data_IF_619116801020
#
_entry.id   IF_619116801020
#
_cell.length_a   1.000
_cell.length_b   1.000
_cell.length_c   1.000
_cell.angle_alpha   90.00
_cell.angle_beta   90.00
_cell.angle_gamma   90.00
#
_symmetry.space_group_name_H-M   'P 1'
#
loop_
_entity.id
_entity.type
_entity.pdbx_description
1 polymer ?
#
# COMPACT_ATOMS: atom_id res chain seq x y z
N UNK A 1 5.91 -2.07 -4.02
CA UNK A 1 5.25 -3.27 -5.18
C UNK A 1 5.26 -4.43 -5.09
N UNK A 2 4.41 -5.85 -5.30
CA UNK A 2 5.27 -6.93 -4.73
C UNK A 2 6.15 -7.69 -5.20
N UNK A 3 6.59 -7.33 -6.30
CA UNK A 3 7.29 -7.75 -7.65
C UNK A 3 8.70 -6.66 -6.78
N UNK A 4 9.02 -5.98 -6.80
CA UNK A 4 9.78 -5.17 -6.17
C UNK A 4 10.53 -5.75 -4.38
N UNK A 5 9.55 -5.94 -3.54
CA UNK A 5 9.66 -6.52 -2.48
C UNK A 5 10.43 -7.67 -2.14
N UNK A 6 10.61 -8.37 -3.59
CA UNK A 6 10.67 -10.09 -3.27
C UNK A 6 9.61 -10.48 -2.32
N UNK A 7 8.23 -10.47 -2.12
CA UNK A 7 7.59 -10.91 -1.35
C UNK A 7 7.06 -11.88 -2.44
N UNK A 8 6.03 -12.67 -1.76
CA UNK A 8 5.01 -13.56 -2.59
C UNK A 8 3.61 -13.38 -1.57
N UNK A 9 2.21 -13.28 -2.28
CA UNK A 9 0.76 -13.57 -1.22
C UNK A 9 0.70 -15.05 -1.46
N UNK A 10 1.12 -15.81 -1.80
CA UNK A 10 0.78 -17.05 -1.48
C UNK A 10 0.30 -17.62 -2.80
N UNK A 11 0.08 -17.31 -3.83
CA UNK A 11 -0.93 -17.95 -5.04
C UNK A 11 0.19 -18.78 -5.69
N UNK A 12 0.92 -19.34 -4.94
CA UNK A 12 1.70 -21.01 -5.16
C UNK A 12 2.62 -20.72 -6.52
N UNK A 13 3.02 -21.81 -7.37
CA UNK A 13 4.13 -21.16 -8.51
C UNK A 13 3.90 -20.27 -9.44
N UNK A 14 2.56 -20.22 -10.18
CA UNK A 14 1.85 -19.79 -10.90
C UNK A 14 2.17 -18.04 -10.65
N UNK A 15 2.30 -17.44 -9.50
CA UNK A 15 2.37 -16.64 -8.62
C UNK A 15 4.06 -16.03 -9.06
N UNK A 16 4.73 -17.26 -8.61
CA UNK A 16 6.11 -17.08 -8.33
C UNK A 16 6.70 -16.91 -9.81
N UNK A 17 6.39 -17.68 -10.95
CA UNK A 17 6.26 -17.54 -12.44
C UNK A 17 6.27 -15.97 -12.59
N UNK A 18 4.84 -15.96 -12.67
CA UNK A 18 4.29 -14.28 -12.93
C UNK A 18 5.07 -13.04 -12.50
N UNK A 19 5.49 -13.01 -11.20
CA UNK A 19 6.83 -12.07 -10.57
C UNK A 19 8.06 -12.09 -10.61
N UNK A 20 8.22 -13.82 -11.05
CA UNK A 20 9.73 -13.57 -11.27
C UNK A 20 10.04 -13.44 -13.09
N UNK A 21 9.15 -13.30 -13.81
CA UNK A 21 9.13 -12.52 -15.58
C UNK A 21 8.81 -10.83 -15.39
N UNK A 22 8.30 -10.78 -14.37
CA UNK A 22 8.14 -9.07 -13.80
C UNK A 22 9.37 -8.85 -13.67
N UNK A 23 10.35 -9.05 -12.51
CA UNK A 23 11.32 -8.80 -11.89
C UNK A 23 12.33 -8.76 -13.22
N UNK A 24 11.99 -9.49 -14.04
CA UNK A 24 13.77 -9.90 -15.33
C UNK A 24 13.43 -8.68 -16.19
N UNK A 25 12.39 -7.75 -16.36
CA UNK A 25 11.73 -7.23 -17.31
C UNK A 25 12.05 -5.84 -16.65
N UNK A 26 11.62 -5.77 -15.36
CA UNK A 26 11.39 -4.18 -14.84
C UNK A 26 12.24 -4.17 -13.64
N UNK A 27 12.84 -4.67 -13.05
CA UNK A 27 14.24 -4.97 -11.60
C UNK A 27 15.34 -6.11 -12.30
N UNK A 28 15.94 -5.53 -13.07
CA UNK A 28 17.47 -6.62 -13.45
C UNK A 28 18.74 -6.37 -12.48
N UNK A 29 18.54 -5.85 -11.93
CA UNK A 29 19.26 -5.13 -10.80
C UNK A 29 19.13 -6.17 -9.33
N UNK A 30 17.97 -6.25 -9.58
CA UNK A 30 16.92 -7.06 -8.26
C UNK A 30 17.29 -8.91 -8.54
N UNK A 31 17.19 -8.87 -9.68
CA UNK A 31 17.15 -10.06 -10.27
C UNK A 31 18.59 -10.76 -10.09
N UNK A 32 19.71 -9.65 -10.04
CA UNK A 32 21.40 -10.35 -10.39
C UNK A 32 21.92 -10.44 -8.87
N UNK A 33 21.18 -9.13 -7.88
CA UNK A 33 21.31 -9.58 -6.75
C UNK A 33 20.68 -10.83 -6.19
N UNK A 34 19.81 -11.28 -6.87
CA UNK A 34 19.14 -12.30 -6.21
C UNK A 34 20.14 -13.84 -6.74
N UNK A 35 20.93 -13.63 -7.76
CA UNK A 35 21.55 -14.94 -8.28
C UNK A 35 23.13 -14.44 -7.44
N UNK A 36 23.38 -13.17 -7.02
CA UNK A 36 24.72 -12.85 -6.24
C UNK A 36 24.55 -13.65 -4.75
N UNK A 37 23.79 -12.98 -4.56
CA UNK A 37 23.40 -12.99 -3.11
C UNK A 37 22.42 -13.88 -2.45
N UNK A 38 22.25 -14.41 -1.06
CA UNK A 38 21.56 -14.94 -0.77
C UNK A 38 20.69 -13.91 0.00
N UNK A 39 19.40 -13.78 -0.43
CA UNK A 39 18.06 -12.65 0.06
C UNK A 39 17.36 -13.37 1.27
N UNK A 40 16.65 -13.16 1.90
CA UNK A 40 15.77 -13.69 2.85
C UNK A 40 14.93 -14.38 1.79
N UNK A 41 13.90 -15.43 2.67
CA UNK A 41 12.72 -15.60 2.20
C UNK A 41 11.30 -14.51 2.38
N UNK A 42 10.70 -15.06 1.25
CA UNK A 42 9.18 -14.00 1.13
C UNK A 42 8.94 -14.55 2.80
N UNK A 43 8.80 -15.06 3.60
CA UNK A 43 8.15 -15.82 4.73
C UNK A 43 9.11 -15.00 5.71
N UNK A 44 10.07 -14.79 5.78
CA UNK A 44 11.32 -13.69 7.34
C UNK A 44 10.74 -12.65 6.70
N UNK A 45 10.94 -12.22 5.04
CA UNK A 45 10.36 -10.46 4.77
C UNK A 45 9.08 -10.26 5.34
N UNK A 46 7.98 -11.30 5.60
CA UNK A 46 6.56 -11.13 5.96
C UNK A 46 6.67 -10.99 7.12
N UNK A 47 7.03 -11.46 7.62
CA UNK A 47 7.48 -11.47 9.51
C UNK A 47 8.37 -10.53 9.89
N UNK A 48 9.06 -9.89 9.10
CA UNK A 48 9.67 -8.66 9.18
C UNK A 48 8.76 -7.21 8.75
N UNK A 49 8.01 -7.67 7.97
CA UNK A 49 6.82 -6.49 8.06
C UNK A 49 7.74 -5.44 6.95
N UNK A 50 8.61 -6.14 5.73
CA UNK A 50 9.16 -6.10 4.61
C UNK A 50 8.55 -6.06 3.24
N UNK A 51 7.61 -7.33 3.72
CA UNK A 51 6.12 -7.57 2.58
C UNK A 51 4.88 -6.49 2.64
N UNK A 52 4.60 -6.08 1.39
CA UNK A 52 3.25 -4.75 1.02
C UNK A 52 2.18 -6.04 1.90
N UNK A 53 0.72 -5.37 2.32
CA UNK A 53 0.15 -6.05 2.40
C UNK A 53 -0.97 -6.79 1.62
N UNK A 54 -1.42 -8.21 1.20
CA UNK A 54 -2.41 -8.39 0.78
C UNK A 54 -3.64 -7.56 -0.24
N UNK A 55 -4.03 -8.03 -0.92
CA UNK A 55 -5.52 -7.16 -0.91
C UNK A 55 -6.69 -7.67 0.39
N UNK A 56 -6.90 -9.04 0.30
CA UNK A 56 -7.81 -9.59 1.78
C UNK A 56 -7.01 -8.51 3.01
N UNK A 57 -5.62 -8.97 3.12
CA UNK A 57 -5.48 -7.93 4.71
C UNK A 57 -5.63 -6.46 4.17
N UNK A 58 -5.85 -6.04 3.23
CA UNK A 58 -5.97 -4.56 3.27
C UNK A 58 -7.50 -4.63 3.22
N UNK A 59 -8.22 -5.27 2.76
CA UNK A 59 -9.75 -4.98 2.80
C UNK A 59 -10.12 -5.17 4.18
N UNK A 60 -9.46 -6.37 4.93
CA UNK A 60 -10.13 -6.60 6.61
C UNK A 60 -8.93 -5.52 7.26
N UNK A 61 -8.43 -4.68 7.12
CA UNK A 61 -7.70 -3.46 7.72
C UNK A 61 -8.77 -2.13 7.41
N UNK A 62 -9.21 -1.97 6.16
CA UNK A 62 -10.26 -1.21 6.19
C UNK A 62 -11.47 -1.40 6.74
N UNK A 63 -12.13 -2.71 7.06
CA UNK A 63 -13.21 -2.79 7.64
C UNK A 63 -12.78 -2.80 9.31
N UNK A 64 -12.10 -3.38 9.73
CA UNK A 64 -11.79 -3.25 11.06
C UNK A 64 -11.30 -1.61 11.47
N UNK A 65 -10.98 -0.80 10.46
CA UNK A 65 -11.07 0.66 10.94
C UNK A 65 -12.42 1.22 10.90
N UNK A 66 -13.56 0.60 10.77
CA UNK A 66 -14.78 0.96 10.15
C UNK A 66 -15.31 1.68 9.18
N UNK A 67 -14.44 1.50 7.81
CA UNK A 67 -15.05 1.49 6.41
C UNK A 67 -15.78 0.52 6.07
N UNK A 68 -17.33 0.81 5.37
CA UNK A 68 -18.41 0.23 5.44
C UNK A 68 -18.88 -0.06 3.70
N UNK A 69 -19.75 -0.80 3.00
CA UNK A 69 -19.94 -1.26 1.81
C UNK A 69 -20.31 -0.21 0.97
N UNK A 70 -20.61 0.93 1.53
CA UNK A 70 -21.12 1.97 0.90
C UNK A 70 -19.85 3.24 0.28
N UNK A 71 -18.69 2.45 1.03
CA UNK A 71 -16.97 3.27 1.24
C UNK A 71 -16.98 3.00 -0.67
N UNK A 72 -16.73 4.45 -1.54
CA UNK A 72 -16.25 4.40 -2.04
C UNK A 72 -14.76 3.92 -2.69
N UNK A 73 -14.06 3.22 -3.43
CA UNK A 73 -12.64 2.77 -3.05
C UNK A 73 -11.96 3.48 -4.06
N UNK A 74 -11.17 3.88 -4.49
CA UNK A 74 -10.46 4.25 -5.44
C UNK A 74 -8.87 3.26 -5.19
N UNK A 75 -8.88 2.48 -5.70
CA UNK A 75 -7.40 2.10 -6.40
C UNK A 75 -6.24 2.14 -6.88
N UNK A 76 -5.28 2.47 -6.20
CA UNK A 76 -3.90 3.25 -7.19
C UNK A 76 -3.49 2.34 -6.85
N UNK A 77 -2.52 2.14 -8.53
CA UNK A 77 -1.67 0.94 -8.75
C UNK A 77 -2.00 0.90 -10.47
N UNK A 78 -0.57 -0.13 -10.74
CA UNK A 78 -1.09 -1.10 -11.93
C UNK A 78 -1.89 -2.47 -11.83
N UNK A 79 -1.68 -3.38 -12.51
CA UNK A 79 -2.27 -4.59 -12.45
C UNK A 79 -1.92 -4.75 -11.24
N UNK A 80 -2.85 -5.48 -10.80
CA UNK A 80 -2.92 -6.43 -9.08
C UNK A 80 -2.36 -7.87 -10.21
N UNK A 81 -1.57 -8.27 -9.24
CA UNK A 81 -1.68 -9.56 -9.23
C UNK A 81 -2.78 -11.19 -9.59
N UNK A 82 -3.35 -11.87 -9.95
CA UNK A 82 -4.11 -12.25 -10.27
C UNK A 82 -5.62 -11.60 -10.97
N UNK A 83 -5.29 -10.39 -11.10
CA UNK A 83 -5.92 -9.64 -11.61
C UNK A 83 -7.78 -9.37 -10.92
N UNK A 84 -8.73 -9.57 -12.09
CA UNK A 84 -10.21 -9.52 -11.66
C UNK A 84 -10.35 -10.42 -10.59
N UNK A 85 -9.90 -11.64 -10.39
CA UNK A 85 -9.95 -12.93 -8.89
C UNK A 85 -9.38 -12.59 -7.87
N UNK A 86 -8.25 -11.68 -7.74
CA UNK A 86 -8.20 -10.79 -6.46
C UNK A 86 -8.34 -9.70 -6.31
N UNK A 87 -8.90 -9.01 -7.36
CA UNK A 87 -9.75 -7.81 -6.83
C UNK A 87 -10.97 -8.42 -6.43
N UNK A 88 -11.56 -9.46 -6.50
CA UNK A 88 -12.94 -10.34 -5.68
C UNK A 88 -12.79 -10.01 -4.79
N UNK A 89 -11.92 -10.25 -3.73
CA UNK A 89 -11.66 -10.23 -2.36
C UNK A 89 -12.12 -8.75 -1.87
N UNK A 90 -11.59 -7.42 -2.66
CA UNK A 90 -11.87 -6.13 -2.29
C UNK A 90 -13.52 -5.57 -2.96
N UNK A 91 -13.95 -5.90 -3.88
CA UNK A 91 -15.22 -5.77 -4.59
C UNK A 91 -16.38 -6.73 -3.71
N UNK A 92 -15.42 -7.48 -3.23
CA UNK A 92 -17.03 -8.39 -2.30
C UNK A 92 -17.32 -7.36 -0.88
N UNK A 93 -16.18 -6.69 -0.22
CA UNK A 93 -17.28 -5.88 0.77
C UNK A 93 -17.12 -4.17 0.04
N UNK A 94 -16.62 -3.78 -0.75
CA UNK A 94 -16.60 -2.23 -1.52
C UNK A 94 -16.70 -2.29 -2.93
N UNK A 95 -18.37 -2.55 -3.14
CA UNK A 95 -18.37 -3.23 -4.44
C UNK A 95 -18.50 -2.10 -5.21
N UNK A 96 -18.20 -0.26 -4.33
CA UNK A 96 -18.09 0.97 -5.31
C UNK A 96 -16.63 1.23 -5.67
N UNK A 97 -15.53 0.04 -6.01
CA UNK A 97 -14.43 0.26 -6.33
C UNK A 97 -14.39 0.66 -7.37
N UNK A 98 -13.36 1.70 -7.86
CA UNK A 98 -13.03 2.33 -9.04
C UNK A 98 -11.26 2.64 -9.29
N UNK A 99 -11.25 1.90 -10.78
CA UNK A 99 -9.55 2.50 -10.65
C UNK A 99 -9.51 3.81 -12.16
N UNK A 100 -8.38 4.35 -12.40
CA UNK A 100 -8.19 5.43 -13.23
C UNK A 100 -8.92 4.81 -13.99
N UNK A 101 -8.67 3.49 -14.73
CA UNK A 101 -9.08 2.94 -16.19
C UNK A 101 -10.41 2.97 -16.38
N UNK A 102 -11.22 2.91 -15.42
CA UNK A 102 -12.59 2.80 -14.96
C UNK A 102 -13.52 4.37 -14.58
N UNK A 103 -12.40 5.27 -13.71
CA UNK A 103 -13.20 6.83 -14.06
C UNK A 103 -12.82 7.50 -15.52
N UNK A 104 -12.04 7.06 -15.17
CA UNK A 104 -11.46 8.07 -17.13
C UNK A 104 -11.67 7.65 -18.60
N UNK A 105 -12.58 8.32 -19.45
CA UNK A 105 -12.52 7.50 -20.70
C UNK A 105 -11.35 7.19 -21.45
N UNK A 106 -11.32 6.50 -22.48
CA UNK A 106 -10.09 6.25 -23.62
C UNK A 106 -9.56 7.45 -23.71
N UNK A 107 -10.12 8.41 -24.32
CA UNK A 107 -10.17 9.91 -24.84
C UNK A 107 -8.92 10.54 -23.35
N UNK A 108 -9.35 10.37 -22.47
CA UNK A 108 -8.96 10.97 -21.17
C UNK A 108 -7.66 10.15 -20.75
N UNK A 109 -7.30 9.03 -21.14
CA UNK A 109 -6.69 7.58 -20.94
C UNK A 109 -5.13 7.70 -22.00
N UNK A 110 -5.84 8.22 -23.44
CA UNK A 110 -4.42 7.89 -24.46
C UNK A 110 -3.77 8.52 -24.37
N UNK A 111 -3.39 10.11 -23.90
CA UNK A 111 -2.01 10.54 -23.80
C UNK A 111 -1.34 9.82 -22.85
N UNK A 112 -1.35 9.11 -21.60
CA UNK A 112 -0.69 8.65 -20.49
C UNK A 112 -0.29 6.93 -20.86
N UNK A 113 -1.23 6.46 -22.08
CA UNK A 113 -0.92 4.66 -21.55
C UNK A 113 0.42 4.54 -22.16
N UNK A 114 1.34 5.06 -23.01
CA UNK A 114 2.42 4.87 -23.34
C UNK A 114 3.63 5.78 -22.08
N UNK A 115 2.86 6.22 -21.33
CA UNK A 115 4.25 7.32 -19.88
C UNK A 115 3.83 6.49 -18.68
N UNK A 116 4.70 5.33 -18.06
CA UNK A 116 4.41 4.84 -17.02
C UNK A 116 4.56 6.13 -15.67
N UNK A 117 5.47 6.76 -15.76
CA UNK A 117 5.02 7.60 -15.14
C UNK A 117 3.75 8.76 -15.00
N UNK A 118 3.56 9.21 -16.31
CA UNK A 118 2.44 9.79 -16.13
C UNK A 118 0.80 9.44 -15.59
N UNK A 119 1.35 7.93 -15.92
CA UNK A 119 -0.31 7.48 -15.84
C UNK A 119 -0.03 7.07 -14.09
N UNK A 120 1.29 7.15 -13.77
CA UNK A 120 1.32 7.02 -12.48
C UNK A 120 0.86 8.01 -11.20
N UNK A 121 1.05 9.41 -12.22
CA UNK A 121 1.00 10.66 -12.18
C UNK A 121 -0.83 11.14 -11.50
N UNK A 122 -1.56 10.23 -12.28
CA UNK A 122 -3.38 10.46 -12.45
C UNK A 122 -3.39 9.24 -10.62
N UNK A 123 -2.92 8.20 -10.68
CA UNK A 123 -2.55 7.70 -9.29
C UNK A 123 -2.69 8.89 -8.04
N UNK A 124 -1.99 9.13 -8.28
CA UNK A 124 -1.06 10.58 -7.12
C UNK A 124 -2.41 11.16 -7.01
N UNK A 125 -2.94 11.91 -8.35
CA UNK A 125 -4.19 12.97 -8.19
C UNK A 125 -5.17 12.70 -7.18
N UNK A 126 -5.41 10.96 -7.27
CA UNK A 126 -6.81 10.65 -7.22
C UNK A 126 -6.35 10.34 -5.69
N UNK A 127 -5.55 9.57 -5.40
CA UNK A 127 -5.18 9.70 -3.87
C UNK A 127 -4.90 10.47 -2.75
N UNK A 128 -4.32 11.86 -3.72
CA UNK A 128 -4.38 13.19 -2.43
C UNK A 128 -5.57 13.89 -2.50
N UNK A 129 -6.47 13.38 -3.59
CA UNK A 129 -8.04 13.73 -3.71
C UNK A 129 -8.74 13.22 -2.56
N UNK A 130 -8.50 12.06 -1.87
CA UNK A 130 -9.22 10.91 -1.49
C UNK A 130 -9.97 11.57 -0.24
N UNK A 131 -10.93 11.30 0.27
CA UNK A 131 -10.91 11.71 1.79
C UNK A 131 -10.63 11.30 3.00
N UNK A 132 -9.66 9.76 2.88
CA UNK A 132 -8.93 9.60 3.96
C UNK A 132 -7.78 8.20 2.20
N UNK A 133 -6.31 8.35 2.74
CA UNK A 133 -5.52 7.32 2.19
C UNK A 133 -4.94 6.20 2.46
N UNK A 134 -5.44 4.99 2.44
CA UNK A 134 -4.66 3.80 3.04
C UNK A 134 -3.71 3.67 2.06
N UNK A 135 -2.34 3.06 2.89
CA UNK A 135 -1.21 2.41 1.73
C UNK A 135 -1.17 1.14 2.55
N UNK A 136 -0.88 0.44 1.41
CA UNK A 136 -0.59 -1.38 1.39
C UNK A 136 0.82 -1.58 1.56
N UNK A 137 1.59 -0.56 0.94
CA UNK A 137 3.12 -0.56 1.11
C UNK A 137 3.52 1.04 1.50
N UNK A 138 4.28 1.39 2.90
CA UNK A 138 4.89 2.21 3.30
C UNK A 138 5.93 2.77 2.76
N UNK A 139 6.71 1.67 1.91
CA UNK A 139 8.28 1.86 1.28
C UNK A 139 7.82 2.05 -0.03
N UNK A 140 6.92 2.05 -0.34
CA UNK A 140 6.41 2.59 -2.08
C UNK A 140 6.96 3.90 -2.25
N UNK A 141 7.44 4.36 -3.43
CA UNK A 141 7.05 5.71 -3.84
C UNK A 141 6.40 6.46 -4.32
N UNK A 142 5.13 6.14 -4.64
CA UNK A 142 3.59 6.40 -4.77
C UNK A 142 2.97 6.59 -3.04
N UNK A 143 3.28 5.65 -2.23
CA UNK A 143 3.02 6.03 -0.75
C UNK A 143 3.34 7.43 -0.15
N UNK A 144 4.88 7.59 -0.25
CA UNK A 144 5.64 8.25 0.65
C UNK A 144 5.38 9.75 -0.19
N UNK A 145 4.89 9.94 -1.92
CA UNK A 145 4.97 11.12 -2.71
C UNK A 145 3.37 11.41 -1.75
N UNK A 146 2.17 10.48 -1.41
CA UNK A 146 0.94 11.14 -1.52
C UNK A 146 0.74 11.09 0.07
N UNK A 147 1.49 10.61 0.79
CA UNK A 147 1.18 10.91 2.46
C UNK A 147 2.06 12.28 2.50
N UNK A 148 3.14 12.35 1.50
CA UNK A 148 3.97 13.30 2.37
C UNK A 148 2.97 14.63 1.58
N UNK A 149 2.66 14.98 0.14
CA UNK A 149 1.60 15.93 0.12
C UNK A 149 0.38 16.18 0.74
N UNK A 150 -0.38 15.19 1.59
CA UNK A 150 -1.49 15.02 2.55
C UNK A 150 -1.13 15.70 3.78
N UNK A 151 -0.46 15.00 4.14
CA UNK A 151 0.63 15.36 5.36
C UNK A 151 0.64 16.94 5.10
N UNK A 152 1.50 17.67 4.33
CA UNK A 152 2.20 18.93 4.02
C UNK A 152 1.22 20.37 4.05
N UNK A 153 0.33 19.80 2.49
CA UNK A 153 -0.79 20.20 1.78
C UNK A 153 -2.10 20.53 3.21
N UNK A 154 -2.43 19.44 3.86
CA UNK A 154 -3.37 18.95 4.58
C UNK A 154 -3.51 19.70 6.13
N UNK A 155 -2.01 20.31 6.03
CA UNK A 155 -1.77 20.31 7.66
C UNK A 155 -2.24 19.20 8.78
N UNK A 156 -1.53 18.19 8.27
CA UNK A 156 -2.03 17.15 9.66
C UNK A 156 -3.16 16.42 9.41
N UNK A 157 -4.45 16.82 9.07
CA UNK A 157 -5.92 16.71 8.70
C UNK A 157 -6.45 15.84 8.25
N UNK A 158 -5.56 15.66 6.54
CA UNK A 158 -5.87 14.80 6.27
C UNK A 158 -5.28 13.47 6.63
N UNK A 159 -6.51 12.63 6.79
CA UNK A 159 -6.79 11.07 6.97
C UNK A 159 -5.47 9.95 6.27
N UNK A 160 -4.74 9.80 6.46
CA UNK A 160 -3.63 8.59 5.88
C UNK A 160 -3.24 7.92 6.86
N UNK A 161 -3.70 6.25 6.44
CA UNK A 161 -3.33 5.24 7.47
C UNK A 161 -2.25 4.82 6.72
N UNK A 162 -1.33 4.54 7.36
CA UNK A 162 -0.08 3.94 7.64
C UNK A 162 0.12 2.95 8.19
N UNK A 163 0.27 1.61 7.69
CA UNK A 163 0.27 0.42 8.05
C UNK A 163 1.51 0.23 9.01
N UNK A 164 1.57 -0.06 10.15
CA UNK A 164 2.71 -0.93 10.82
C UNK A 164 2.52 -2.43 10.59
N UNK A 165 3.63 -2.55 8.93
CA UNK A 165 3.34 -3.99 8.16
C UNK A 165 3.55 -5.22 9.62
N UNK A 166 4.94 -4.88 10.26
CA UNK A 166 5.74 -6.17 10.66
C UNK A 166 4.31 -6.66 11.86
N UNK A 167 3.44 -5.83 13.02
CA UNK A 167 2.74 -5.85 13.77
C UNK A 167 1.43 -6.68 13.30
N UNK A 168 0.95 -5.90 12.20
CA UNK A 168 -0.18 -6.41 11.29
C UNK A 168 -0.01 -7.94 10.81
N UNK A 169 1.68 -8.61 10.28
CA UNK A 169 2.12 -9.52 10.06
C UNK A 169 1.91 -10.26 10.95
N UNK A 170 2.19 -9.86 11.95
CA UNK A 170 2.18 -10.88 13.40
C UNK A 170 0.12 -11.04 13.71
N UNK A 171 -0.38 -9.76 13.66
CA UNK A 171 -1.86 -10.41 13.75
C UNK A 171 -2.36 -11.03 12.76
N UNK A 172 -1.82 -10.87 11.40
CA UNK A 172 -2.84 -12.11 10.55
C UNK A 172 -1.96 -13.20 10.58
N UNK A 173 -0.51 -13.26 10.67
CA UNK A 173 0.11 -14.74 10.99
C UNK A 173 -0.72 -15.84 12.12
N UNK A 174 -0.24 -14.91 12.89
CA UNK A 174 -0.62 -15.83 14.29
C UNK A 174 -1.81 -16.30 14.66
N UNK A 175 -3.10 -15.74 13.78
CA UNK A 175 -4.68 -15.69 14.54
C UNK A 175 -5.81 -16.08 13.58
N UNK A 176 -5.49 -17.31 12.71
CA UNK A 176 -6.46 -17.97 11.94
C UNK A 176 -7.97 -17.96 12.77
N UNK A 177 -8.25 -17.63 13.66
CA UNK A 177 -9.28 -17.60 15.13
C UNK A 177 -9.44 -16.65 15.59
N UNK A 178 -9.16 -15.13 14.91
CA UNK A 178 -9.26 -14.19 16.00
C UNK A 178 -10.51 -13.89 16.06
N UNK A 179 -11.42 -13.36 17.06
CA UNK A 179 -12.30 -12.72 17.24
C UNK A 179 -12.89 -11.21 16.52
N UNK A 180 -13.58 -11.33 16.13
CA UNK A 180 -13.68 -10.18 15.33
C UNK A 180 -13.40 -8.99 16.05
N UNK A 181 -14.19 -8.35 16.97
CA UNK A 181 -13.74 -7.38 18.42
C UNK A 181 -12.69 -7.26 18.67
N UNK A 182 -11.53 -8.03 18.81
CA UNK A 182 -10.37 -8.36 19.41
C UNK A 182 -9.38 -7.53 18.05
N UNK A 183 -9.58 -8.04 17.07
CA UNK A 183 -9.04 -8.26 15.72
C UNK A 183 -8.87 -6.35 15.29
N UNK A 184 -10.20 -6.13 15.54
CA UNK A 184 -11.06 -4.62 15.31
C UNK A 184 -9.91 -3.83 16.36
N UNK A 185 -9.80 -4.24 17.42
CA UNK A 185 -9.25 -3.44 18.94
C UNK A 185 -7.49 -3.20 18.02
N UNK A 186 -6.70 -4.47 17.82
CA UNK A 186 -5.69 -4.65 17.50
C UNK A 186 -4.86 -3.63 16.37
N UNK A 187 -5.88 -3.69 14.81
CA UNK A 187 -5.95 -2.94 13.93
C UNK A 187 -6.41 -1.47 14.39
N UNK A 188 -7.30 -1.05 15.12
CA UNK A 188 -6.98 0.36 15.42
C UNK A 188 -5.79 0.94 16.20
N UNK A 189 -5.35 0.09 17.30
CA UNK A 189 -4.13 0.30 18.19
C UNK A 189 -2.79 0.03 17.24
N UNK A 190 -2.70 -0.48 16.31
CA UNK A 190 -1.39 -0.62 15.16
C UNK A 190 -1.20 0.72 14.50
N UNK A 191 -2.34 1.08 14.03
CA UNK A 191 -2.84 1.92 13.21
C UNK A 191 -2.49 3.74 14.03
N UNK A 192 -3.10 3.28 14.95
CA UNK A 192 -2.93 4.74 16.34
C UNK A 192 -1.17 5.20 16.18
N UNK A 193 -0.64 3.66 16.55
CA UNK A 193 0.72 3.90 16.74
C UNK A 193 1.82 4.99 15.41
N UNK A 194 1.46 4.45 14.46
CA UNK A 194 1.85 4.51 13.58
C UNK A 194 1.46 6.76 12.81
N UNK A 195 0.71 6.92 14.00
CA UNK A 195 0.51 8.59 13.85
C UNK A 195 1.23 9.53 14.54
N UNK A 196 2.26 8.78 15.48
CA UNK A 196 3.04 9.11 16.54
C UNK A 196 4.29 10.42 15.32
N UNK A 197 4.66 11.59 16.13
CA UNK A 197 5.62 12.34 15.41
C UNK A 197 6.95 11.18 15.92
N UNK A 198 7.91 12.01 15.03
CA UNK A 198 9.19 10.48 14.93
C UNK A 198 9.85 12.22 14.40
N UNK A 199 11.02 12.30 14.77
CA UNK A 199 12.72 12.89 14.55
C UNK A 199 12.41 12.68 13.23
N UNK A 200 12.73 13.60 12.42
CA UNK A 200 13.37 12.88 11.06
C UNK A 200 14.88 12.26 10.97
N UNK A 201 15.07 11.36 10.07
CA UNK A 201 16.74 10.66 10.16
C UNK A 201 17.20 11.38 9.09
N UNK A 202 18.62 11.85 9.60
CA UNK A 202 19.25 12.96 8.96
C UNK A 202 18.98 12.54 7.11
N UNK A 203 18.85 13.09 6.12
CA UNK A 203 18.70 13.53 4.55
C UNK A 203 17.95 12.31 4.46
N UNK A 204 16.66 12.07 4.83
CA UNK A 204 15.64 11.56 4.54
C UNK A 204 14.35 12.44 4.25
N UNK A 205 14.09 12.37 2.85
CA UNK A 205 12.69 12.79 2.51
C UNK A 205 11.65 12.98 3.59
N UNK A 206 11.03 14.71 3.43
CA UNK A 206 9.73 15.12 4.20
C UNK A 206 8.47 14.55 3.37
N UNK A 207 9.02 13.83 2.13
CA UNK A 207 7.83 13.13 1.72
C UNK A 207 7.60 11.72 1.81
N UNK A 208 8.68 10.71 2.85
CA UNK A 208 8.79 9.55 2.98
C UNK A 208 8.83 9.96 4.56
N UNK A 209 9.26 10.96 5.01
CA UNK A 209 9.10 10.97 6.91
C UNK A 209 8.44 12.02 7.01
N UNK A 210 6.93 12.42 6.81
CA UNK A 210 6.44 14.08 6.71
C UNK A 210 5.84 14.26 8.26
N UNK A 211 5.74 12.83 9.02
CA UNK A 211 5.18 13.36 10.35
C UNK A 211 6.68 13.80 11.27
N UNK A 212 7.05 14.58 11.12
CA UNK A 212 8.11 15.30 12.32
C UNK A 212 8.03 17.07 12.14
N UNK A 213 8.66 16.86 13.48
CA UNK A 213 8.49 18.62 14.07
C UNK A 213 8.29 19.88 13.17
N UNK A 214 9.38 19.79 12.36
CA UNK A 214 9.59 20.71 11.26
C UNK A 214 8.72 21.06 10.26
N UNK A 215 7.82 19.82 9.95
CA UNK A 215 6.74 19.66 9.27
C UNK A 215 5.11 19.53 9.29
N UNK A 216 5.25 19.31 10.92
CA UNK A 216 3.95 19.52 11.41
C UNK A 216 4.08 20.96 12.05
N UNK A 217 2.78 21.88 12.13
CA UNK A 217 2.89 23.23 12.83
C UNK A 217 2.33 22.37 14.96
N UNK A 218 2.81 23.10 15.23
CA UNK A 218 2.89 22.89 16.83
C UNK A 218 1.27 22.97 17.06
N UNK A 219 0.30 22.42 17.55
CA UNK A 219 -1.11 23.15 17.58
C UNK A 219 -1.07 23.71 19.35
N UNK A 220 -1.02 25.02 18.92
CA UNK A 220 -0.89 25.61 20.32
C UNK A 220 -2.80 25.67 20.90
#
# INVERSE_FOLDING_TARGET
MIAHSLCEYGGGEEERKELEAYREIHFPALTLLKKTKKLPSPAVLRSEGLCPLTPEEAVLTLAALGFNRKTRLFVAGSNIYGGVRRLTALTSLYPNLVTKERLLSAAELQPFLNFSSQLAALDLIGCTAADAFAMTDPGSQLSSLVSGYRIYYGGGRMPTIRPNKRRLAAIFVKNNTIEWTVFEQRIRMAVRQTRRLFERPKARSVYRNPQCNECMCLTK
#
